data_IF_556919844821
#
_entry.id   IF_556919844821
#
_cell.length_a   1.000
_cell.length_b   1.000
_cell.length_c   1.000
_cell.angle_alpha   90.00
_cell.angle_beta   90.00
_cell.angle_gamma   90.00
#
_symmetry.space_group_name_H-M   'P 1'
#
loop_
_entity.id
_entity.type
_entity.pdbx_description
1 polymer ?
#
# COMPACT_ATOMS: atom_id res chain seq x y z
N UNK A 1 -12.47 12.30 18.17
CA UNK A 1 -13.69 11.42 17.85
C UNK A 1 -13.35 11.54 16.61
N UNK A 2 -12.84 10.20 16.14
CA UNK A 2 -13.01 9.78 14.56
C UNK A 2 -14.67 10.12 13.90
N UNK A 3 -14.12 10.73 12.27
CA UNK A 3 -15.74 11.14 11.82
C UNK A 3 -15.63 9.42 11.34
N UNK A 4 -17.42 9.26 11.69
CA UNK A 4 -17.77 7.74 11.02
C UNK A 4 -17.32 7.38 9.89
N UNK A 5 -17.14 6.25 9.77
CA UNK A 5 -16.52 5.33 8.28
C UNK A 5 -17.44 5.62 7.12
N UNK A 6 -17.10 6.18 6.37
CA UNK A 6 -17.50 6.15 4.98
C UNK A 6 -16.77 5.55 3.65
N UNK A 7 -17.42 4.41 2.81
CA UNK A 7 -16.01 4.55 1.62
C UNK A 7 -15.95 5.66 0.80
N UNK A 8 -14.07 5.72 0.29
CA UNK A 8 -13.62 6.39 -0.79
C UNK A 8 -14.33 6.12 -1.91
N UNK A 9 -14.81 7.52 -2.05
CA UNK A 9 -15.94 7.69 -3.06
C UNK A 9 -14.86 7.29 -4.58
N UNK A 10 -15.72 6.68 -5.36
CA UNK A 10 -15.06 6.59 -7.14
C UNK A 10 -14.86 7.95 -7.86
N UNK A 11 -13.94 7.54 -8.61
CA UNK A 11 -13.55 9.13 -9.47
C UNK A 11 -14.51 8.89 -10.63
N UNK A 12 -15.84 9.97 -10.86
CA UNK A 12 -15.95 10.15 -12.35
C UNK A 12 -15.69 10.21 -13.06
N UNK A 13 -15.27 9.87 -13.85
CA UNK A 13 -14.28 10.08 -14.99
C UNK A 13 -15.37 10.67 -16.31
N UNK A 14 -16.37 10.50 -16.28
CA UNK A 14 -16.95 11.41 -17.09
C UNK A 14 -17.09 12.82 -16.75
N UNK A 15 -16.71 13.18 -15.53
CA UNK A 15 -16.61 14.91 -15.18
C UNK A 15 -14.81 14.93 -16.12
N UNK A 16 -14.53 16.44 -16.80
CA UNK A 16 -13.58 16.30 -18.19
C UNK A 16 -11.77 16.71 -17.02
N UNK A 17 -12.50 17.14 -15.26
CA UNK A 17 -11.65 18.27 -14.35
C UNK A 17 -10.63 16.61 -13.68
N UNK A 18 -12.01 15.64 -13.68
CA UNK A 18 -11.14 14.19 -13.15
C UNK A 18 -10.42 13.92 -14.56
N UNK A 19 -10.52 13.40 -15.37
CA UNK A 19 -10.05 12.44 -16.24
C UNK A 19 -8.98 13.73 -16.66
N UNK A 20 -8.85 14.66 -16.67
CA UNK A 20 -7.25 15.54 -16.95
C UNK A 20 -6.45 15.01 -15.68
N UNK A 21 -6.93 15.42 -14.71
CA UNK A 21 -6.26 15.06 -13.43
C UNK A 21 -5.75 13.31 -13.77
N UNK A 22 -6.26 12.21 -13.85
CA UNK A 22 -5.69 11.30 -14.07
C UNK A 22 -4.75 11.37 -14.91
N UNK A 23 -5.18 11.86 -16.68
CA UNK A 23 -3.83 12.27 -17.78
C UNK A 23 -2.83 12.49 -17.14
N UNK A 24 -2.87 13.61 -16.17
CA UNK A 24 -1.37 13.80 -15.68
C UNK A 24 -0.43 13.25 -14.79
N UNK A 25 -1.74 12.34 -13.94
CA UNK A 25 -0.98 11.06 -13.58
C UNK A 25 -0.21 9.87 -14.02
N UNK A 26 -1.00 9.83 -15.08
CA UNK A 26 -0.43 8.89 -15.97
C UNK A 26 1.01 9.22 -16.49
N UNK A 27 1.01 10.81 -17.00
CA UNK A 27 2.04 11.35 -17.52
C UNK A 27 3.26 11.07 -16.73
N UNK A 28 3.09 11.90 -15.43
CA UNK A 28 3.71 11.80 -14.48
C UNK A 28 4.58 10.13 -14.16
N UNK A 29 3.42 9.12 -14.09
CA UNK A 29 4.04 7.98 -13.38
C UNK A 29 4.98 7.49 -14.79
N UNK A 30 4.12 7.49 -16.08
CA UNK A 30 5.21 7.41 -17.25
C UNK A 30 6.81 7.74 -17.32
N UNK A 31 6.88 9.38 -16.64
CA UNK A 31 8.50 9.52 -16.76
C UNK A 31 9.12 8.80 -15.91
N UNK A 32 8.64 8.68 -14.84
CA UNK A 32 8.87 7.50 -13.29
C UNK A 32 9.33 6.67 -13.46
N UNK A 33 9.41 5.88 -15.01
CA UNK A 33 9.16 4.34 -15.39
C UNK A 33 10.72 3.96 -15.37
N UNK A 34 10.91 2.82 -15.11
CA UNK A 34 12.21 2.07 -15.48
C UNK A 34 12.89 2.09 -14.06
N UNK A 35 13.20 2.38 -13.07
CA UNK A 35 14.18 2.55 -11.73
C UNK A 35 14.40 1.02 -11.26
N UNK A 36 15.08 1.05 -10.53
CA UNK A 36 15.52 -0.07 -10.13
C UNK A 36 15.44 0.04 -8.49
N UNK A 37 14.43 -1.11 -7.88
CA UNK A 37 14.12 -1.31 -6.58
C UNK A 37 14.46 -2.03 -5.82
N UNK A 38 15.42 -1.64 -4.72
CA UNK A 38 15.94 -2.90 -3.99
C UNK A 38 14.84 -3.64 -2.71
N UNK A 39 15.54 -4.35 -2.29
CA UNK A 39 14.36 -4.95 -1.18
C UNK A 39 14.95 -4.04 0.08
N UNK A 40 13.62 -4.24 1.00
CA UNK A 40 13.96 -3.09 2.55
C UNK A 40 13.37 -4.57 3.33
N UNK A 41 14.71 -4.43 3.79
CA UNK A 41 14.49 -5.40 5.29
C UNK A 41 15.40 -4.71 6.29
N UNK A 42 14.79 -4.66 7.36
CA UNK A 42 15.21 -3.85 8.57
C UNK A 42 15.16 -2.39 8.17
N UNK A 43 14.47 -1.58 7.74
CA UNK A 43 14.48 -0.55 6.84
C UNK A 43 15.82 -0.15 6.40
N UNK A 44 16.33 -1.15 5.87
CA UNK A 44 17.87 -1.37 5.05
C UNK A 44 17.35 -1.49 3.39
N UNK A 45 18.01 -0.59 2.62
CA UNK A 45 17.64 -0.70 1.25
C UNK A 45 18.78 -1.95 0.58
N UNK A 46 18.52 -3.00 0.06
CA UNK A 46 19.37 -4.20 -0.08
C UNK A 46 19.26 -4.68 -1.32
N UNK A 47 20.33 -3.41 -2.37
CA UNK A 47 20.77 -4.24 -3.15
C UNK A 47 21.26 -5.95 -3.46
N UNK A 48 20.43 -6.67 -4.71
CA UNK A 48 21.01 -7.88 -5.36
C UNK A 48 21.66 -8.42 -6.49
N UNK A 49 22.55 -8.88 -6.83
CA UNK A 49 23.47 -9.01 -8.14
C UNK A 49 22.32 -8.96 -9.33
N UNK A 50 20.91 -10.64 -8.81
CA UNK A 50 19.95 -10.52 -9.72
C UNK A 50 18.56 -9.49 -9.72
N UNK A 51 18.48 -9.54 -11.05
CA UNK A 51 17.01 -8.68 -10.53
C UNK A 51 15.89 -8.90 -11.52
N UNK A 52 15.22 -8.55 -11.32
CA UNK A 52 14.21 -9.23 -12.50
C UNK A 52 13.32 -7.74 -13.29
N UNK A 53 12.62 -7.76 -13.63
CA UNK A 53 11.60 -6.38 -14.71
C UNK A 53 10.09 -7.17 -14.87
N UNK A 54 10.08 -6.09 -14.22
CA UNK A 54 7.74 -6.11 -13.98
C UNK A 54 7.68 -5.36 -15.90
N UNK A 55 6.75 -5.72 -16.49
CA UNK A 55 7.17 -5.21 -17.67
C UNK A 55 5.51 -4.69 -18.03
N UNK A 56 5.17 -3.70 -18.66
CA UNK A 56 3.76 -3.73 -19.16
C UNK A 56 2.73 -4.55 -20.03
N UNK A 57 1.80 -4.85 -19.87
CA UNK A 57 0.96 -6.06 -20.35
C UNK A 57 0.64 -5.72 -21.92
N UNK A 58 0.30 -4.35 -21.78
CA UNK A 58 -0.37 -3.91 -22.84
C UNK A 58 1.22 -3.44 -24.07
N UNK A 59 2.24 -3.31 -23.45
CA UNK A 59 3.35 -2.87 -24.16
C UNK A 59 4.97 -3.89 -23.47
N UNK A 60 4.61 -5.13 -23.72
CA UNK A 60 5.99 -5.38 -22.93
C UNK A 60 7.19 -5.69 -23.46
N UNK A 61 7.60 -4.72 -24.29
CA UNK A 61 8.81 -3.63 -24.33
C UNK A 61 8.91 -2.71 -23.34
N UNK A 62 7.87 -2.02 -22.62
CA UNK A 62 8.42 -0.89 -22.05
C UNK A 62 8.23 -1.79 -20.00
N UNK A 63 9.98 -1.45 -19.82
CA UNK A 63 9.89 -1.77 -18.84
C UNK A 63 9.42 -1.04 -17.03
N UNK A 64 8.12 -1.38 -16.51
CA UNK A 64 8.05 -0.69 -15.32
C UNK A 64 8.63 -0.54 -14.07
N UNK A 65 9.86 -1.08 -14.49
CA UNK A 65 10.53 -1.50 -13.34
C UNK A 65 11.28 -2.15 -12.90
N UNK A 66 12.59 -2.49 -12.52
CA UNK A 66 13.55 -3.39 -12.17
C UNK A 66 13.75 -4.13 -10.56
N UNK A 67 13.59 -5.03 -10.32
CA UNK A 67 13.15 -5.12 -9.32
C UNK A 67 14.44 -6.31 -8.35
N UNK A 68 15.15 -5.82 -7.15
CA UNK A 68 15.44 -6.94 -6.70
C UNK A 68 15.88 -7.93 -6.17
N UNK A 69 15.91 -9.54 -6.76
CA UNK A 69 15.80 -10.94 -7.11
C UNK A 69 16.49 -11.86 -5.31
N UNK A 70 15.68 -11.31 -4.60
CA UNK A 70 15.77 -12.00 -3.18
C UNK A 70 16.60 -13.53 -3.27
N UNK A 71 16.82 -13.97 -2.72
CA UNK A 71 16.79 -15.27 -1.79
C UNK A 71 16.68 -16.15 -0.95
N UNK A 72 16.66 -17.31 -0.41
CA UNK A 72 16.48 -17.54 0.97
C UNK A 72 16.83 -16.53 2.45
N UNK A 73 18.11 -16.68 1.60
CA UNK A 73 18.96 -16.06 3.14
C UNK A 73 18.45 -14.53 3.50
N UNK A 74 18.01 -13.67 2.40
CA UNK A 74 16.89 -12.67 2.76
C UNK A 74 15.54 -13.12 3.34
N UNK A 75 15.21 -13.74 2.87
CA UNK A 75 13.90 -14.40 3.22
C UNK A 75 14.15 -14.48 4.78
N UNK A 76 15.11 -15.37 5.25
CA UNK A 76 15.29 -15.55 6.70
C UNK A 76 16.07 -14.47 7.59
N UNK A 77 16.51 -13.28 7.13
CA UNK A 77 16.90 -11.97 7.19
C UNK A 77 15.15 -11.12 7.64
N UNK A 78 14.70 -10.97 6.70
CA UNK A 78 13.17 -10.62 6.73
C UNK A 78 12.32 -11.33 8.03
N UNK A 79 12.57 -12.29 8.46
CA UNK A 79 11.39 -12.73 9.47
C UNK A 79 12.39 -12.74 10.94
N UNK A 80 13.38 -12.98 10.47
CA UNK A 80 14.21 -12.45 11.80
C UNK A 80 14.07 -11.16 12.28
N UNK A 81 13.77 -10.11 10.95
CA UNK A 81 14.00 -8.49 11.05
C UNK A 81 12.61 -8.15 12.11
N UNK A 82 11.47 -8.91 11.20
CA UNK A 82 9.88 -8.76 12.15
C UNK A 82 9.58 -9.29 13.38
N UNK A 83 10.51 -10.78 13.41
CA UNK A 83 9.95 -11.26 14.82
C UNK A 83 10.84 -10.50 15.56
N UNK A 84 11.89 -10.05 15.72
CA UNK A 84 12.80 -9.15 16.53
C UNK A 84 11.57 -6.87 16.94
N UNK A 85 11.53 -6.62 15.50
CA UNK A 85 10.27 -6.03 15.69
C UNK A 85 8.52 -6.00 15.91
N UNK A 86 8.39 -7.30 16.11
CA UNK A 86 7.46 -7.67 16.93
C UNK A 86 7.45 -7.47 18.69
N UNK A 87 8.46 -8.14 19.06
CA UNK A 87 8.29 -7.77 20.49
C UNK A 87 8.08 -6.28 21.19
N UNK A 88 8.72 -5.37 20.41
CA UNK A 88 8.32 -3.42 20.50
C UNK A 88 6.85 -3.39 19.60
N UNK A 89 6.55 -3.44 18.62
CA UNK A 89 5.35 -3.53 18.40
C UNK A 89 3.92 -4.31 18.53
N UNK A 90 4.19 -5.21 19.04
CA UNK A 90 2.74 -5.79 20.07
C UNK A 90 2.61 -4.23 21.21
N UNK A 91 3.30 -4.17 22.04
CA UNK A 91 3.32 -3.58 22.90
C UNK A 91 3.26 -1.60 22.90
N UNK A 92 3.20 -1.56 21.29
CA UNK A 92 2.68 -0.19 20.96
C UNK A 92 1.56 0.09 21.29
N UNK A 93 0.70 1.35 21.58
CA UNK A 93 -0.57 1.80 22.05
C UNK A 93 -1.47 2.08 20.72
N UNK A 94 -2.71 1.02 20.96
CA UNK A 94 -3.55 0.64 19.35
C UNK A 94 -3.66 2.31 18.54
N UNK A 95 -4.08 3.68 20.01
CA UNK A 95 -4.18 5.11 19.24
C UNK A 95 -3.06 5.09 18.23
N UNK A 96 -1.95 4.87 18.42
CA UNK A 96 -0.59 5.08 17.91
C UNK A 96 -0.35 4.17 16.62
N UNK A 97 -0.43 2.57 16.59
CA UNK A 97 -0.79 2.02 15.30
C UNK A 97 -1.66 2.38 14.82
N UNK A 98 -3.19 2.43 15.07
CA UNK A 98 -4.15 3.05 13.83
C UNK A 98 -4.02 4.90 13.79
N UNK A 99 -2.78 5.41 13.98
CA UNK A 99 -1.87 6.83 13.75
C UNK A 99 -1.66 6.54 12.54
N UNK A 100 -0.73 5.24 12.29
CA UNK A 100 -0.02 4.83 10.88
C UNK A 100 -1.06 4.46 9.85
N UNK A 101 -1.71 3.53 10.29
CA UNK A 101 -2.92 3.23 9.03
C UNK A 101 -3.41 4.55 8.40
N UNK A 102 -3.76 5.42 9.39
CA UNK A 102 -4.53 6.84 9.46
C UNK A 102 -3.97 7.42 8.03
N UNK A 103 -2.58 7.74 8.55
CA UNK A 103 -1.59 8.48 7.62
C UNK A 103 -1.17 8.09 6.33
N UNK A 104 -1.04 6.57 6.23
CA UNK A 104 -0.93 6.01 4.99
C UNK A 104 -2.31 6.23 4.30
N UNK A 105 -3.53 5.98 4.86
CA UNK A 105 -4.90 6.62 4.33
C UNK A 105 -4.58 8.03 3.56
N UNK A 106 -4.51 9.03 4.49
CA UNK A 106 -4.30 10.67 3.85
C UNK A 106 -3.30 10.84 2.99
N UNK A 107 -2.30 10.04 3.06
CA UNK A 107 -1.56 10.28 1.99
C UNK A 107 -1.43 9.26 0.59
N UNK A 108 -1.95 8.43 0.62
CA UNK A 108 -2.93 7.36 -0.35
C UNK A 108 -3.94 7.98 -1.34
N UNK A 109 -4.66 8.68 -0.73
CA UNK A 109 -5.76 9.99 -1.17
C UNK A 109 -5.26 10.57 -1.55
N UNK A 110 -3.92 11.50 -1.36
CA UNK A 110 -3.66 12.72 -2.00
C UNK A 110 -3.00 12.40 -3.26
N UNK A 111 -2.53 11.44 -3.17
CA UNK A 111 -1.62 10.24 -4.36
C UNK A 111 -2.93 9.41 -5.17
N UNK A 112 -4.49 8.91 -5.53
CA UNK A 112 -4.90 8.34 -5.72
C UNK A 112 -4.86 7.91 -7.17
N UNK A 113 -4.92 9.05 -7.96
CA UNK A 113 -4.78 8.94 -9.23
C UNK A 113 -3.01 8.65 -9.64
N UNK A 114 -1.77 8.83 -8.88
CA UNK A 114 -0.73 7.95 -9.16
C UNK A 114 -0.89 6.71 -8.78
N UNK A 115 -1.49 6.37 -7.73
CA UNK A 115 -1.08 4.70 -7.55
C UNK A 115 -2.05 4.42 -8.55
N UNK A 116 -3.63 4.61 -9.18
CA UNK A 116 -4.46 4.00 -9.84
C UNK A 116 -3.67 4.32 -10.89
N UNK A 117 -2.57 4.90 -11.56
CA UNK A 117 -1.98 5.18 -12.83
C UNK A 117 -1.08 3.83 -13.08
N UNK A 118 -0.12 4.01 -11.63
CA UNK A 118 0.54 2.74 -11.91
C UNK A 118 0.20 1.05 -12.17
N UNK A 119 -1.00 1.09 -11.44
CA UNK A 119 -1.68 -0.20 -11.99
C UNK A 119 -2.13 -0.30 -13.04
N UNK A 120 -2.47 0.89 -14.25
CA UNK A 120 -3.23 0.82 -15.18
C UNK A 120 -1.72 0.44 -16.21
N UNK A 121 -0.22 0.51 -16.01
CA UNK A 121 0.66 -0.11 -16.54
C UNK A 121 1.25 -1.02 -15.79
N UNK A 122 1.30 -1.18 -14.90
CA UNK A 122 1.74 -2.62 -14.49
C UNK A 122 1.26 -3.61 -14.85
N UNK A 123 -0.12 -3.45 -14.32
CA UNK A 123 -1.03 -4.95 -14.28
C UNK A 123 -2.57 -4.50 -15.53
N UNK A 124 -2.11 -3.61 -16.07
CA UNK A 124 -3.12 -3.75 -17.42
C UNK A 124 -4.37 -3.29 -17.04
N UNK A 125 -4.98 -2.58 -15.75
CA UNK A 125 -6.00 -2.27 -15.53
C UNK A 125 -6.88 -0.78 -16.22
N UNK A 126 -7.95 -1.08 -16.58
CA UNK A 126 -8.76 -0.27 -17.19
C UNK A 126 -8.85 1.21 -15.60
N UNK A 127 -9.20 2.87 -15.93
CA UNK A 127 -9.09 3.62 -15.18
C UNK A 127 -9.89 3.42 -13.87
N UNK A 128 -11.20 3.14 -14.39
CA UNK A 128 -12.27 2.74 -13.17
C UNK A 128 -11.68 1.16 -12.35
N UNK A 129 -11.66 0.11 -12.98
CA UNK A 129 -10.72 -1.04 -11.98
C UNK A 129 -9.54 -0.08 -11.35
N UNK A 130 -8.89 0.56 -11.70
CA UNK A 130 -7.65 0.84 -10.85
C UNK A 130 -8.03 1.87 -10.01
N UNK A 131 -8.91 3.28 -10.41
CA UNK A 131 -9.16 3.80 -9.78
C UNK A 131 -9.92 3.25 -7.97
N UNK A 132 -10.57 1.91 -8.17
CA UNK A 132 -11.66 1.25 -7.43
C UNK A 132 -10.70 0.18 -6.58
N UNK A 133 -9.38 -0.20 -7.09
CA UNK A 133 -8.91 -0.43 -6.39
C UNK A 133 -7.90 0.14 -5.39
N UNK A 134 -7.67 1.52 -6.23
CA UNK A 134 -6.75 2.41 -4.64
C UNK A 134 -7.70 2.91 -3.82
N UNK A 135 -8.87 2.70 -4.44
CA UNK A 135 -10.37 3.59 -3.12
C UNK A 135 -10.28 2.10 -2.00
N UNK A 136 -10.22 0.76 -2.55
CA UNK A 136 -10.59 -0.49 -1.49
C UNK A 136 -9.21 -0.41 -1.00
N UNK A 137 -8.21 -0.15 -1.02
CA UNK A 137 -6.83 0.02 -0.70
C UNK A 137 -6.81 1.03 0.75
N UNK A 138 -7.52 2.51 0.11
CA UNK A 138 -7.89 3.76 1.60
C UNK A 138 -8.82 2.91 2.74
N UNK A 139 -9.96 2.11 2.04
CA UNK A 139 -11.12 1.69 2.75
C UNK A 139 -10.83 0.38 3.80
N UNK A 140 -9.63 -0.38 3.56
CA UNK A 140 -9.01 -0.77 4.67
C UNK A 140 -8.14 -0.60 5.39
N UNK A 141 -7.26 0.66 5.09
CA UNK A 141 -6.70 1.54 5.84
C UNK A 141 -7.58 2.24 7.18
N UNK A 142 -8.43 2.76 6.11
CA UNK A 142 -9.72 3.28 7.24
C UNK A 142 -10.34 2.26 8.34
N UNK A 143 -10.61 1.79 7.76
CA UNK A 143 -11.50 0.69 8.33
C UNK A 143 -10.90 -0.09 9.38
N UNK A 144 -9.58 -0.70 9.08
CA UNK A 144 -9.36 -1.67 10.35
C UNK A 144 -8.41 -0.44 11.20
N UNK A 145 -8.38 0.33 10.89
CA UNK A 145 -7.66 1.59 12.28
C UNK A 145 -9.13 1.61 13.25
N UNK A 146 -10.22 2.24 12.58
CA UNK A 146 -11.33 1.95 13.41
C UNK A 146 -11.55 1.07 14.56
N UNK A 147 -11.63 -0.11 13.38
CA UNK A 147 -12.26 -1.44 13.92
C UNK A 147 -11.25 -1.72 15.07
N UNK A 148 -9.56 -1.11 15.17
CA UNK A 148 -9.08 -1.88 15.94
C UNK A 148 -9.42 -0.99 17.33
N UNK A 149 -9.38 0.26 17.38
CA UNK A 149 -10.01 0.97 18.30
C UNK A 149 -11.27 0.25 19.21
N UNK A 150 -11.96 0.24 18.42
CA UNK A 150 -13.52 -0.50 18.93
C UNK A 150 -12.94 -1.75 19.05
N UNK A 151 -12.40 -2.58 18.74
CA UNK A 151 -12.08 -3.74 19.52
C UNK A 151 -11.15 -3.57 21.39
N UNK A 152 -9.86 -2.76 21.20
CA UNK A 152 -9.73 -2.10 22.22
C UNK A 152 -10.11 -1.85 23.37
N UNK A 153 -11.94 -1.14 22.85
CA UNK A 153 -12.63 -0.26 23.93
C UNK A 153 -13.46 -1.66 24.46
N UNK A 154 -13.93 -2.82 23.83
CA UNK A 154 -14.26 -3.93 23.67
C UNK A 154 -13.52 -5.02 23.94
N UNK A 155 -12.43 -4.62 24.67
CA UNK A 155 -11.48 -5.95 25.45
C UNK A 155 -12.22 -6.98 25.73
N UNK A 156 -12.81 -6.10 27.21
CA UNK A 156 -13.45 -7.34 27.78
C UNK A 156 -15.08 -8.00 27.16
N UNK A 157 -15.48 -7.60 26.08
CA UNK A 157 -15.94 -8.90 25.43
C UNK A 157 -15.13 -9.86 24.59
N UNK A 158 -14.06 -9.92 24.67
CA UNK A 158 -13.18 -10.87 23.83
C UNK A 158 -12.76 -12.15 24.81
N UNK A 159 -13.20 -13.49 24.14
CA UNK A 159 -12.78 -13.99 25.21
C UNK A 159 -11.31 -14.56 25.12
N UNK A 160 -11.16 -14.65 26.30
CA UNK A 160 -9.80 -14.45 27.30
C UNK A 160 -8.78 -15.93 26.46
N UNK A 161 -7.79 -15.81 25.96
CA UNK A 161 -6.74 -16.85 25.75
C UNK A 161 -6.38 -17.37 26.71
N UNK A 162 -6.48 -18.53 26.96
CA UNK A 162 -6.23 -18.87 28.15
C UNK A 162 -4.68 -19.94 28.38
N UNK A 163 -3.47 -18.75 28.52
CA UNK A 163 -2.61 -18.49 28.68
C UNK A 163 -1.73 -17.46 29.17
N UNK A 164 -2.32 -16.37 29.61
CA UNK A 164 -1.62 -15.65 30.88
C UNK A 164 -1.73 -15.36 32.41
#
# INVERSE_FOLDING_TARGET
MLSPYFPEPLTFFSVDENAYAFEQALKKVKNDLGHTYPLVIDNKKIATAQTFASVNPARPEEVIGRFAMGDASHADAAILAATRAFDEWRRVPVEERTRYLMRAAAEMRRRKHEFSAMMVFEVGKSWSEADADTAEAIDFLEYYARQMLRIADSTHMLTSYPAE
#
